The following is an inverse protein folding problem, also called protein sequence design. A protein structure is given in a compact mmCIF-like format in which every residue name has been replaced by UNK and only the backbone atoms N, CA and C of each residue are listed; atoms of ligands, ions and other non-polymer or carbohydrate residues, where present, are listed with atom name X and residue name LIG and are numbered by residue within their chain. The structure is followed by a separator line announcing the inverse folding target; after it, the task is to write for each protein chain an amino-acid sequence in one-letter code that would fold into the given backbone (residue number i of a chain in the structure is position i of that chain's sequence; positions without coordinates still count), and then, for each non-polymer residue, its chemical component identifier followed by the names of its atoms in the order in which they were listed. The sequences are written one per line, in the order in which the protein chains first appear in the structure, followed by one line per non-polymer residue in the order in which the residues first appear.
data_IF_469908697336
#
_entry.id   IF_469908697336
#
_cell.length_a   1.000
_cell.length_b   1.000
_cell.length_c   1.000
_cell.angle_alpha   90.00
_cell.angle_beta   90.00
_cell.angle_gamma   90.00
#
_symmetry.space_group_name_H-M   'P 1'
#
loop_
_entity.id
_entity.type
_entity.pdbx_description
1 polymer ?
#
# COMPACT_ATOMS: atom_id res chain seq x y z
N UNK A 1 -13.79 28.62 -31.96
CA UNK A 1 -12.77 27.26 -31.63
C UNK A 1 -12.24 26.65 -30.37
N UNK A 2 -11.55 25.80 -30.37
CA UNK A 2 -11.95 25.18 -28.98
C UNK A 2 -13.12 25.07 -28.43
N UNK A 3 -13.20 23.32 -27.64
CA UNK A 3 -14.81 23.24 -26.96
C UNK A 3 -14.77 23.59 -25.80
N UNK A 4 -15.44 23.59 -24.87
CA UNK A 4 -15.81 23.44 -23.34
C UNK A 4 -15.63 21.70 -22.96
N UNK A 5 -14.75 22.02 -22.34
CA UNK A 5 -14.12 20.29 -21.59
C UNK A 5 -15.24 20.46 -20.51
N UNK A 6 -15.69 19.39 -20.52
CA UNK A 6 -16.44 18.80 -19.12
C UNK A 6 -15.23 18.16 -18.64
N UNK A 7 -14.80 18.46 -17.26
CA UNK A 7 -13.79 17.62 -16.69
C UNK A 7 -15.60 17.20 -15.84
N UNK A 8 -15.00 15.40 -16.57
CA UNK A 8 -16.44 14.89 -16.04
C UNK A 8 -16.02 13.83 -14.65
N UNK A 9 -15.62 14.45 -13.14
CA UNK A 9 -15.32 13.27 -12.33
C UNK A 9 -15.74 12.01 -12.36
N UNK A 10 -15.66 10.76 -12.83
CA UNK A 10 -15.78 9.64 -12.58
C UNK A 10 -15.90 9.21 -11.45
N UNK A 11 -16.96 9.64 -10.50
CA UNK A 11 -17.09 9.17 -9.25
C UNK A 11 -17.15 7.48 -9.49
N UNK A 12 -16.02 6.55 -9.63
CA UNK A 12 -16.59 5.36 -9.36
C UNK A 12 -16.96 4.88 -7.91
N UNK A 13 -17.86 4.79 -7.69
CA UNK A 13 -18.57 4.09 -6.78
C UNK A 13 -18.31 2.85 -6.55
N UNK A 14 -17.35 2.43 -5.29
CA UNK A 14 -17.04 1.26 -5.41
C UNK A 14 -17.99 0.84 -4.31
N UNK A 15 -19.21 -0.33 -4.90
CA UNK A 15 -19.38 -1.35 -3.69
C UNK A 15 -18.65 -1.66 -2.29
N UNK A 16 -18.60 -0.92 -1.28
CA UNK A 16 -17.68 -1.53 -0.40
C UNK A 16 -18.49 -2.29 0.70
N UNK A 17 -18.63 -3.69 0.82
CA UNK A 17 -19.73 -4.16 1.77
C UNK A 17 -19.30 -3.76 2.69
N UNK A 18 -19.29 -3.22 3.83
CA UNK A 18 -19.13 -3.01 5.39
C UNK A 18 -17.64 -3.45 5.78
N UNK A 19 -16.81 -3.72 5.18
CA UNK A 19 -15.64 -3.83 6.00
C UNK A 19 -14.40 -2.98 5.36
N UNK A 20 -13.21 -2.72 6.58
CA UNK A 20 -12.09 -2.81 6.55
C UNK A 20 -11.10 -2.74 4.84
N UNK A 21 -10.62 -2.02 4.57
CA UNK A 21 -9.69 -2.09 3.51
C UNK A 21 -8.60 -2.86 3.93
N UNK A 22 -8.12 -4.28 3.09
CA UNK A 22 -7.78 -4.99 3.05
C UNK A 22 -6.01 -5.02 1.98
N UNK A 23 -5.36 -4.91 2.43
CA UNK A 23 -3.71 -4.47 1.69
C UNK A 23 -3.10 -5.71 1.03
N UNK A 24 -3.13 -5.72 0.46
CA UNK A 24 -1.96 -6.86 0.07
C UNK A 24 -0.69 -6.41 -0.57
N UNK A 25 0.46 -7.19 -0.44
CA UNK A 25 1.67 -6.60 -1.28
C UNK A 25 1.94 -7.89 -2.07
N UNK A 26 1.97 -7.36 -3.46
CA UNK A 26 2.63 -8.36 -4.42
C UNK A 26 4.00 -8.91 -4.47
N UNK A 27 5.20 -7.62 -3.74
CA UNK A 27 6.36 -8.03 -3.70
C UNK A 27 7.00 -7.43 -2.93
N UNK A 28 7.93 -8.41 -2.52
CA UNK A 28 9.03 -8.53 -1.03
C UNK A 28 7.92 -7.95 0.44
N UNK A 29 8.55 -7.63 1.32
CA UNK A 29 7.83 -6.82 2.16
C UNK A 29 8.02 -5.55 2.67
N UNK A 30 7.21 -4.68 2.93
CA UNK A 30 7.02 -3.55 3.25
C UNK A 30 6.16 -3.28 4.78
N UNK A 31 5.89 -1.87 5.64
CA UNK A 31 5.35 -1.55 6.68
C UNK A 31 4.07 -0.84 6.49
N UNK A 32 3.19 -1.27 6.64
CA UNK A 32 1.47 -0.71 6.46
C UNK A 32 1.33 0.40 7.82
N UNK A 33 1.74 1.27 8.05
CA UNK A 33 1.08 1.48 9.62
C UNK A 33 1.79 1.23 10.71
N UNK A 34 3.04 1.10 10.19
CA UNK A 34 3.87 0.17 11.46
C UNK A 34 3.61 -1.38 11.53
N UNK A 35 2.72 -1.48 10.76
CA UNK A 35 2.39 -3.50 11.15
C UNK A 35 3.29 -4.05 9.50
N UNK A 36 4.21 -5.05 9.59
CA UNK A 36 4.63 -5.88 8.77
C UNK A 36 3.89 -6.58 7.76
N UNK A 37 4.68 -5.88 6.39
CA UNK A 37 3.90 -6.93 5.85
C UNK A 37 4.06 -7.78 4.71
N UNK A 38 4.46 -9.51 4.14
CA UNK A 38 5.21 -10.03 2.55
C UNK A 38 4.16 -10.34 1.67
N UNK A 39 4.65 -10.05 0.48
CA UNK A 39 4.41 -11.14 -0.50
C UNK A 39 4.61 -12.88 0.00
N UNK A 40 3.82 -13.26 -0.28
CA UNK A 40 2.99 -15.15 -0.14
C UNK A 40 2.80 -15.71 0.62
N UNK A 41 2.69 -17.26 0.81
CA UNK A 41 2.20 -17.55 1.75
C UNK A 41 2.75 -17.22 3.33
N UNK A 42 2.15 -17.42 4.44
CA UNK A 42 2.90 -17.84 6.12
C UNK A 42 3.61 -16.22 6.81
N UNK A 43 3.74 -15.19 5.35
CA UNK A 43 4.57 -13.95 5.82
C UNK A 43 3.66 -12.88 6.03
N UNK A 44 2.75 -13.07 6.94
CA UNK A 44 2.42 -11.36 6.97
C UNK A 44 1.20 -11.08 6.14
N UNK A 45 0.03 -12.06 5.61
CA UNK A 45 -1.03 -11.87 5.32
C UNK A 45 -1.62 -10.52 4.85
N UNK A 46 -2.47 -9.86 4.63
CA UNK A 46 -3.06 -8.32 4.27
C UNK A 46 -3.75 -7.84 5.49
N UNK A 47 -3.16 -6.65 5.14
CA UNK A 47 -2.84 -5.79 6.70
C UNK A 47 -4.41 -5.08 5.97
N UNK A 48 -5.22 -5.28 7.12
CA UNK A 48 -6.59 -4.94 7.27
C UNK A 48 -6.52 -3.11 7.94
N UNK A 49 -6.73 -2.63 7.14
CA UNK A 49 -6.75 -0.92 7.56
C UNK A 49 -8.11 -0.48 7.40
N UNK A 50 -8.74 0.34 8.75
CA UNK A 50 -10.36 1.01 9.01
C UNK A 50 -10.44 2.20 8.68
N UNK A 51 -9.67 3.16 8.76
CA UNK A 51 -10.26 4.60 8.29
C UNK A 51 -9.31 5.44 6.74
N UNK A 52 -8.92 4.36 5.94
CA UNK A 52 -8.96 5.19 4.65
C UNK A 52 -7.93 5.29 4.44
N UNK A 53 -6.99 5.71 5.19
CA UNK A 53 -5.64 5.92 5.05
C UNK A 53 -4.63 5.16 6.03
N UNK A 54 -3.47 5.34 5.64
CA UNK A 54 -2.22 4.81 6.15
C UNK A 54 -1.03 5.42 5.86
N UNK A 55 0.37 5.07 6.29
CA UNK A 55 1.77 5.26 5.69
C UNK A 55 2.30 3.95 5.59
N UNK A 56 2.57 3.73 3.92
CA UNK A 56 3.26 2.93 3.51
C UNK A 56 4.95 2.89 3.44
N UNK A 57 5.67 2.26 4.32
CA UNK A 57 7.24 2.28 3.99
C UNK A 57 7.68 0.71 3.01
N UNK A 58 8.39 1.40 2.23
CA UNK A 58 8.64 0.25 0.99
C UNK A 58 10.18 0.22 0.28
N UNK A 59 10.13 -0.29 -0.71
CA UNK A 59 11.84 -0.71 -1.16
C UNK A 59 12.86 -0.80 0.31
N UNK A 60 12.83 -1.97 0.69
CA UNK A 60 13.47 -2.14 1.65
C UNK A 60 14.80 -3.13 0.93
N UNK A 61 15.72 -3.18 1.81
CA UNK A 61 16.95 -4.06 1.42
C UNK A 61 16.48 -5.57 1.06
N UNK A 62 15.39 -6.14 1.53
CA UNK A 62 15.62 -7.15 1.71
C UNK A 62 16.15 -8.30 2.94
N UNK A 63 17.06 -7.94 3.21
CA UNK A 63 17.68 -8.39 4.50
C UNK A 63 16.94 -8.70 6.08
N UNK A 64 17.37 -9.29 6.77
CA UNK A 64 16.84 -9.28 7.90
C UNK A 64 17.31 -8.35 8.82
N UNK A 65 18.02 -7.90 8.60
CA UNK A 65 19.19 -7.22 9.63
C UNK A 65 19.43 -6.15 8.70
N UNK A 66 19.61 -4.72 9.44
CA UNK A 66 19.77 -4.84 11.18
C UNK A 66 18.10 -4.75 11.82
N UNK A 67 17.61 -4.42 13.04
CA UNK A 67 16.11 -4.25 13.36
C UNK A 67 15.76 -3.24 13.04
N UNK A 68 16.29 -1.84 12.45
CA UNK A 68 15.52 -0.98 12.18
C UNK A 68 16.57 -0.60 10.76
N UNK A 69 15.87 -0.64 9.58
CA UNK A 69 16.68 -0.18 8.25
C UNK A 69 15.51 1.30 7.86
N UNK A 70 16.62 1.91 6.68
CA UNK A 70 15.72 3.15 6.15
C UNK A 70 14.58 2.56 5.10
N UNK A 71 13.61 2.42 4.77
CA UNK A 71 12.97 2.70 3.78
C UNK A 71 13.55 3.52 2.31
N UNK A 72 13.13 2.31 1.13
CA UNK A 72 13.42 3.13 0.00
C UNK A 72 12.80 4.20 -0.90
N UNK A 73 11.66 4.11 0.01
CA UNK A 73 10.19 4.82 -0.38
C UNK A 73 9.24 4.87 0.77
N UNK A 74 8.73 6.16 0.90
CA UNK A 74 7.67 6.19 1.96
C UNK A 74 5.84 6.32 0.68
N UNK A 75 4.90 6.14 0.95
CA UNK A 75 3.64 6.95 0.79
C UNK A 75 2.65 7.25 1.79
N UNK A 76 2.19 8.14 1.84
CA UNK A 76 0.87 9.06 2.58
C UNK A 76 -0.25 8.02 1.54
N UNK A 77 -0.68 6.90 2.02
CA UNK A 77 -1.91 6.42 1.00
C UNK A 77 -2.98 6.44 1.67
N UNK A 78 -4.34 7.36 0.26
CA UNK A 78 -5.87 7.45 1.31
C UNK A 78 -6.29 6.79 0.02
N UNK A 79 -7.85 6.29 0.56
CA UNK A 79 -8.56 5.69 -0.60
C UNK A 79 -10.24 5.80 0.28
N UNK A 80 -11.44 5.76 -0.05
CA UNK A 80 -12.59 6.05 0.86
C UNK A 80 -12.59 4.47 1.90
N UNK A 81 -12.98 5.32 2.85
CA UNK A 81 -13.67 4.37 4.02
C UNK A 81 -14.40 2.72 3.18
N UNK A 82 -13.88 1.19 3.51
CA UNK A 82 -14.53 0.24 3.23
C UNK A 82 -14.26 -0.19 2.04
N UNK A 83 -12.97 0.09 1.57
CA UNK A 83 -12.66 0.18 -0.38
C UNK A 83 -12.59 -1.17 -0.25
N UNK A 84 -12.27 -2.07 -0.17
CA UNK A 84 -12.24 -4.01 -0.06
C UNK A 84 -11.04 -4.08 0.11
N UNK A 85 -10.64 -5.18 -1.08
CA UNK A 85 -9.17 -5.28 -1.42
C UNK A 85 -8.21 -4.21 -2.43
N UNK A 86 -7.33 -3.90 -1.20
CA UNK A 86 -6.23 -3.04 -2.62
C UNK A 86 -4.78 -3.71 -2.33
N UNK A 87 -3.94 -3.37 -3.41
CA UNK A 87 -2.70 -4.19 -3.90
C UNK A 87 -1.30 -3.18 -3.82
N UNK A 88 -0.75 -3.28 -3.19
CA UNK A 88 0.49 -2.92 -3.28
C UNK A 88 1.68 -3.55 -4.69
N UNK A 89 1.61 -3.14 -5.79
CA UNK A 89 2.53 -3.63 -6.67
C UNK A 89 3.44 -3.72 -6.55
N UNK A 90 4.15 -4.52 -7.50
CA UNK A 90 5.66 -4.44 -7.72
C UNK A 90 6.58 -3.38 -8.12
N UNK A 91 5.77 -2.41 -8.53
CA UNK A 91 6.44 -1.11 -9.40
C UNK A 91 6.14 0.10 -7.54
N UNK A 92 5.66 -0.42 -6.76
CA UNK A 92 5.11 0.02 -5.31
C UNK A 92 3.75 0.73 -5.92
N UNK A 93 3.11 1.00 -6.35
CA UNK A 93 1.92 1.62 -6.39
C UNK A 93 0.70 0.71 -5.89
N UNK A 94 -0.30 1.72 -5.78
CA UNK A 94 -1.39 1.15 -5.17
C UNK A 94 -2.35 0.91 -6.65
N UNK A 95 -2.92 -0.21 -6.20
CA UNK A 95 -4.09 -0.90 -7.30
C UNK A 95 -5.44 -1.25 -6.40
N UNK A 96 -6.34 -1.29 -7.21
CA UNK A 96 -7.81 -2.33 -6.60
C UNK A 96 -7.44 -3.42 -7.11
N UNK A 97 -8.36 -4.16 -6.54
CA UNK A 97 -8.89 -5.49 -7.03
C UNK A 97 -9.22 -5.77 -8.65
N UNK A 98 -9.63 -4.72 -9.44
CA UNK A 98 -9.60 -5.17 -10.78
C UNK A 98 -8.04 -4.44 -11.15
N UNK A 99 -7.50 -4.17 -10.64
CA UNK A 99 -5.80 -3.68 -11.55
C UNK A 99 -5.90 -2.16 -12.15
N UNK A 100 -6.76 -1.62 -11.19
CA UNK A 100 -6.94 -0.44 -11.50
C UNK A 100 -5.78 0.88 -10.57
N UNK A 101 -4.89 1.47 -11.25
CA UNK A 101 -3.93 2.14 -10.27
C UNK A 101 -5.20 3.23 -9.25
N UNK A 102 -5.22 3.31 -7.36
CA UNK A 102 -6.19 4.54 -7.44
C UNK A 102 -5.41 5.81 -7.04
N UNK A 103 -5.64 6.67 -8.08
CA UNK A 103 -5.35 7.38 -8.53
C UNK A 103 -3.78 8.36 -8.71
N UNK A 104 -3.25 7.35 -9.24
CA UNK A 104 -1.48 7.60 -9.41
C UNK A 104 -0.98 7.47 -8.33
N UNK A 105 -1.50 6.36 -7.03
CA UNK A 105 -0.60 6.47 -5.89
C UNK A 105 0.63 5.90 -5.99
N UNK A 106 2.04 6.13 -6.26
CA UNK A 106 2.98 5.53 -6.53
C UNK A 106 4.20 6.26 -5.21
N UNK A 107 5.01 5.31 -4.42
CA UNK A 107 5.69 5.51 -3.23
C UNK A 107 6.71 6.28 -4.04
N UNK A 108 6.87 7.31 -3.14
CA UNK A 108 8.09 8.61 -3.90
C UNK A 108 9.28 7.99 -3.01
N UNK A 109 10.03 8.68 -3.77
CA UNK A 109 11.34 8.66 -3.19
C UNK A 109 11.70 9.44 -1.74
N UNK A 110 12.16 8.38 -0.81
CA UNK A 110 12.20 9.26 0.29
C UNK A 110 12.95 8.27 1.45
N UNK A 111 13.95 8.51 2.17
CA UNK A 111 13.84 7.89 3.49
C UNK A 111 13.12 8.20 5.11
N UNK A 112 13.06 6.76 5.61
CA UNK A 112 12.60 7.05 6.86
C UNK A 112 13.45 5.95 7.64
N UNK A 113 13.61 6.19 8.41
CA UNK A 113 14.20 4.67 9.63
C UNK A 113 13.17 4.54 10.28
N UNK A 114 12.60 3.05 10.07
CA UNK A 114 11.64 2.19 11.05
C UNK A 114 11.93 0.76 11.07
N UNK A 115 10.71 0.01 11.72
CA UNK A 115 11.53 -0.95 12.11
C UNK A 115 11.57 -2.16 10.69
N UNK A 116 12.56 -2.83 10.56
CA UNK A 116 12.73 -3.51 9.18
C UNK A 116 11.46 -4.65 9.16
N UNK A 117 10.69 -4.99 8.34
CA UNK A 117 9.63 -5.68 8.32
C UNK A 117 10.15 -7.13 8.17
N UNK A 118 11.28 -7.29 7.35
CA UNK A 118 11.75 -8.73 7.15
C UNK A 118 12.50 -9.46 8.90
N UNK A 119 12.32 -8.80 9.16
CA UNK A 119 12.86 -9.16 10.97
C UNK A 119 12.01 -10.12 11.57
N UNK A 120 10.31 -9.49 11.15
CA UNK A 120 9.59 -10.22 12.31
C UNK A 120 9.29 -11.24 11.98
N UNK A 121 9.44 -12.85 11.50
CA UNK A 121 8.86 -13.75 11.51
C UNK A 121 10.44 -14.56 11.61
N UNK A 122 11.74 -13.91 11.96
CA UNK A 122 12.35 -14.98 12.33
C UNK A 122 13.21 -14.83 14.37
N UNK A 123 11.85 -14.56 14.87
CA UNK A 123 11.95 -14.91 16.85
C UNK A 123 12.04 -15.61 17.34
#
# INVERSE_FOLDING_TARGET
MLPTGVFAAVLLALAGSGAATNVHVNRGCILIGGSPACAGKGKGGPVRINNGQTRIHARFSGNKNPFNENSGCYLNARWPQHYGDIYFGADNCLYDSKGQNINGQCCTSGQQRVRNPYNYWYG
#
